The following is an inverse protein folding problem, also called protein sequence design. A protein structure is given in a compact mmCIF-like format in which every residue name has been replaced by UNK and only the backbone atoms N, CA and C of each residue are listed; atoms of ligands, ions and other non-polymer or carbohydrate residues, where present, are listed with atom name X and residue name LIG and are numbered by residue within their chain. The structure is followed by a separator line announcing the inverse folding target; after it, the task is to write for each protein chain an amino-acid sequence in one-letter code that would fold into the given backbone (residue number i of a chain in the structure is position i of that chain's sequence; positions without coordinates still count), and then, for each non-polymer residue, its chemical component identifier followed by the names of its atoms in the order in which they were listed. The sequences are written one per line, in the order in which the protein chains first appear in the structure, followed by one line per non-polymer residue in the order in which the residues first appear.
data_IF_791490320863
#
_entry.id   IF_791490320863
#
_cell.length_a   1.000
_cell.length_b   1.000
_cell.length_c   1.000
_cell.angle_alpha   90.00
_cell.angle_beta   90.00
_cell.angle_gamma   90.00
#
_symmetry.space_group_name_H-M   'P 1'
#
loop_
_entity.id
_entity.type
_entity.pdbx_description
1 polymer ?
#
# COMPACT_ATOMS: atom_id res chain seq x y z
N UNK A 1 10.12 -16.21 37.72
CA UNK A 1 10.13 -14.66 37.34
C UNK A 1 10.56 -14.92 35.80
N UNK A 2 12.12 -15.98 35.17
CA UNK A 2 12.27 -16.01 34.40
C UNK A 2 11.45 -16.40 32.98
N UNK A 3 9.99 -17.30 33.78
CA UNK A 3 9.53 -18.13 32.77
C UNK A 3 8.59 -16.84 32.05
N UNK A 4 8.20 -15.91 33.32
CA UNK A 4 7.05 -15.19 33.15
C UNK A 4 7.74 -14.01 32.05
N UNK A 5 9.06 -13.65 32.11
CA UNK A 5 9.77 -12.48 30.91
C UNK A 5 9.73 -13.19 29.84
N UNK A 6 10.47 -14.25 29.67
CA UNK A 6 10.38 -15.03 28.10
C UNK A 6 8.87 -14.87 27.62
N UNK A 7 7.21 -15.00 28.37
CA UNK A 7 6.44 -15.13 27.67
C UNK A 7 6.02 -13.38 27.31
N UNK A 8 6.70 -12.36 28.46
CA UNK A 8 5.61 -10.95 28.08
C UNK A 8 6.76 -10.67 26.58
N UNK A 9 8.12 -11.12 26.61
CA UNK A 9 9.14 -10.81 25.47
C UNK A 9 8.73 -11.20 24.25
N UNK A 10 8.17 -12.57 24.37
CA UNK A 10 7.86 -13.58 22.89
C UNK A 10 6.56 -13.00 22.64
N UNK A 11 5.35 -12.42 23.13
CA UNK A 11 4.52 -11.27 22.89
C UNK A 11 4.75 -10.65 22.10
N UNK A 12 5.38 -9.57 22.69
CA UNK A 12 5.89 -8.08 22.53
C UNK A 12 6.71 -8.20 20.96
N UNK A 13 7.87 -9.41 20.74
CA UNK A 13 8.34 -9.56 19.32
C UNK A 13 7.17 -9.93 18.36
N UNK A 14 5.95 -10.77 18.96
CA UNK A 14 4.64 -11.26 17.68
C UNK A 14 4.00 -9.68 17.18
N UNK A 15 3.36 -9.25 18.26
CA UNK A 15 3.12 -7.72 18.11
C UNK A 15 3.82 -6.96 17.28
N UNK A 16 4.86 -7.07 17.47
CA UNK A 16 5.71 -6.00 16.60
C UNK A 16 6.10 -7.19 15.31
N UNK A 17 5.98 -8.33 14.78
CA UNK A 17 6.27 -8.67 13.97
C UNK A 17 5.16 -8.87 13.12
N UNK A 18 3.22 -8.56 13.96
CA UNK A 18 2.43 -8.89 13.65
C UNK A 18 1.79 -7.37 12.69
N UNK A 19 2.18 -6.18 13.53
CA UNK A 19 2.30 -4.70 13.32
C UNK A 19 3.34 -4.87 11.31
N UNK A 20 4.46 -4.98 11.66
CA UNK A 20 5.00 -4.74 10.41
C UNK A 20 4.87 -5.69 8.95
N UNK A 21 4.04 -7.08 9.37
CA UNK A 21 3.27 -7.31 8.50
C UNK A 21 1.86 -6.91 7.94
N UNK A 22 1.22 -6.04 8.97
CA UNK A 22 0.26 -5.01 8.25
C UNK A 22 0.49 -4.07 7.41
N UNK A 23 2.16 -3.91 7.62
CA UNK A 23 2.53 -2.31 7.28
C UNK A 23 3.66 -2.59 5.91
N UNK A 24 3.71 -3.83 6.15
CA UNK A 24 5.04 -4.13 4.73
C UNK A 24 3.69 -5.28 3.58
N UNK A 25 3.33 -4.91 2.51
CA UNK A 25 2.62 -5.77 1.38
C UNK A 25 3.93 -6.65 0.91
N UNK A 26 4.22 -7.64 1.14
CA UNK A 26 5.05 -8.64 0.55
C UNK A 26 5.86 -9.83 1.47
N UNK A 27 5.54 -10.78 2.19
CA UNK A 27 4.91 -11.96 2.58
C UNK A 27 4.31 -13.18 2.75
N UNK A 28 3.65 -13.34 1.59
CA UNK A 28 2.41 -14.28 1.68
C UNK A 28 3.02 -14.15 -0.39
N UNK A 29 4.11 -15.03 -0.68
CA UNK A 29 4.44 -15.67 -1.58
C UNK A 29 4.52 -17.10 -1.17
N UNK A 30 3.57 -17.51 -0.93
CA UNK A 30 3.23 -18.91 -0.91
C UNK A 30 3.26 -19.76 -1.79
N UNK A 31 4.33 -20.35 -1.85
CA UNK A 31 4.13 -21.05 -3.97
C UNK A 31 3.15 -21.45 -4.12
N UNK A 32 2.90 -21.02 -5.16
CA UNK A 32 1.85 -21.57 -5.65
C UNK A 32 2.33 -22.07 -7.91
N UNK A 33 2.87 -23.64 -7.54
CA UNK A 33 3.05 -24.03 -8.81
C UNK A 33 1.86 -23.97 -9.52
N UNK A 34 1.48 -22.86 -11.19
CA UNK A 34 0.60 -23.54 -11.95
C UNK A 34 -0.25 -22.71 -12.19
N UNK A 35 0.33 -21.93 -12.23
CA UNK A 35 -1.10 -20.44 -12.97
C UNK A 35 -0.48 -20.00 -14.47
N UNK A 36 -0.72 -19.68 -15.67
CA UNK A 36 0.30 -19.43 -16.98
C UNK A 36 0.39 -17.86 -16.76
N UNK A 37 1.60 -17.88 -16.72
CA UNK A 37 2.06 -16.00 -16.88
C UNK A 37 0.83 -14.83 -17.21
N UNK A 38 0.34 -14.24 -16.73
CA UNK A 38 -0.11 -12.99 -17.40
C UNK A 38 0.94 -12.49 -18.09
N UNK A 39 0.70 -12.57 -20.07
CA UNK A 39 1.47 -11.33 -21.06
C UNK A 39 1.83 -10.30 -20.06
N UNK A 40 3.24 -9.91 -20.01
CA UNK A 40 3.76 -9.18 -19.46
C UNK A 40 2.56 -7.65 -20.20
N UNK A 41 1.82 -7.41 -19.03
CA UNK A 41 0.73 -5.94 -19.37
C UNK A 41 1.69 -5.19 -19.17
N UNK A 42 2.45 -4.55 -20.28
CA UNK A 42 3.21 -2.98 -20.46
C UNK A 42 2.92 -2.36 -19.17
N UNK A 43 4.19 -2.02 -18.52
CA UNK A 43 4.48 -1.06 -18.25
C UNK A 43 3.21 -0.13 -17.15
N UNK A 44 3.00 -0.77 -15.62
CA UNK A 44 2.69 -0.17 -14.47
C UNK A 44 3.84 1.19 -14.17
N UNK A 45 3.13 2.24 -15.25
CA UNK A 45 4.36 3.13 -15.09
C UNK A 45 4.23 4.42 -13.99
N UNK A 46 2.94 4.00 -13.21
CA UNK A 46 2.68 5.25 -12.27
C UNK A 46 1.97 4.36 -10.93
N UNK A 47 2.52 4.71 -10.09
CA UNK A 47 2.24 4.41 -8.95
C UNK A 47 0.82 3.94 -8.51
N UNK A 48 0.02 4.94 -8.80
CA UNK A 48 -1.45 4.24 -9.01
C UNK A 48 -2.02 3.11 -9.28
N UNK A 49 -0.67 2.91 -10.58
CA UNK A 49 -1.45 1.93 -11.47
C UNK A 49 -1.02 0.40 -10.81
N UNK A 50 0.25 0.35 -9.50
CA UNK A 50 0.52 -0.67 -8.88
C UNK A 50 -0.51 -0.75 -7.95
N UNK A 51 -1.12 0.19 -7.50
CA UNK A 51 -2.22 0.06 -6.65
C UNK A 51 -3.37 -0.43 -6.95
N UNK A 52 -4.02 -0.16 -8.17
CA UNK A 52 -4.88 -0.96 -8.91
C UNK A 52 -4.80 -2.40 -9.16
N UNK A 53 -3.28 -2.97 -9.47
CA UNK A 53 -3.28 -4.30 -9.81
C UNK A 53 -3.19 -4.90 -8.61
N UNK A 54 -2.73 -4.49 -7.46
CA UNK A 54 -2.87 -5.07 -6.42
C UNK A 54 -4.42 -5.35 -5.90
N UNK A 55 -4.97 -4.45 -5.99
CA UNK A 55 -6.68 -4.58 -5.52
C UNK A 55 -6.84 -5.50 -5.84
N UNK A 56 -6.60 -5.49 -7.72
CA UNK A 56 -7.46 -6.49 -8.56
C UNK A 56 -6.72 -8.42 -8.24
N UNK A 57 -5.48 -8.24 -7.92
CA UNK A 57 -5.04 -9.24 -7.35
C UNK A 57 -5.54 -9.73 -5.78
N UNK A 58 -6.25 -9.04 -5.35
CA UNK A 58 -6.55 -9.47 -3.82
C UNK A 58 -5.48 -9.17 -2.67
N UNK A 59 -4.30 -8.58 -3.48
CA UNK A 59 -3.59 -8.23 -2.13
C UNK A 59 -3.67 -7.36 -1.44
N UNK A 60 -4.16 -6.14 -2.06
CA UNK A 60 -4.94 -5.00 -0.70
C UNK A 60 -6.08 -5.08 -1.03
N UNK A 61 -6.84 -4.48 0.55
CA UNK A 61 -8.39 -4.79 0.74
C UNK A 61 -8.76 -3.05 -0.14
N UNK A 62 -9.91 -3.29 -0.07
CA UNK A 62 -9.98 -1.67 -0.60
C UNK A 62 -10.02 -0.77 0.13
N UNK A 63 -10.09 -0.65 1.80
CA UNK A 63 -10.21 0.58 2.91
C UNK A 63 -8.32 0.88 3.08
N UNK A 64 -7.05 -0.58 2.20
CA UNK A 64 -6.08 -0.37 2.15
C UNK A 64 -5.82 0.50 0.69
N UNK A 65 -6.57 0.37 -0.50
CA UNK A 65 -6.30 1.03 -1.71
C UNK A 65 -6.53 2.81 -1.56
N UNK A 66 -7.74 2.87 -0.69
CA UNK A 66 -8.44 4.29 -0.66
C UNK A 66 -7.03 4.92 0.53
N UNK A 67 -7.11 4.67 1.59
CA UNK A 67 -5.78 5.03 1.98
C UNK A 67 -4.47 5.55 1.25
N UNK A 68 -3.93 4.54 0.82
CA UNK A 68 -2.89 4.67 -0.21
C UNK A 68 -3.27 5.90 -1.05
N UNK A 69 -4.30 5.81 -1.57
CA UNK A 69 -4.38 6.54 -2.66
C UNK A 69 -4.39 8.26 -2.05
N UNK A 70 -5.05 8.36 -0.97
CA UNK A 70 -5.45 9.40 -0.18
C UNK A 70 -3.87 10.17 0.19
N UNK A 71 -3.20 8.98 0.48
CA UNK A 71 -1.73 9.90 0.63
C UNK A 71 -0.71 9.97 -0.48
N UNK A 72 -1.22 9.42 -1.56
CA UNK A 72 -0.76 9.81 -2.97
C UNK A 72 -1.21 11.22 -3.33
N UNK A 73 -2.04 11.54 -3.08
CA UNK A 73 -2.68 13.06 -3.45
C UNK A 73 -2.02 13.85 -2.35
N UNK A 74 -2.23 13.79 -1.24
CA UNK A 74 -1.53 14.52 -0.14
C UNK A 74 0.06 14.89 -0.76
N UNK A 75 0.40 14.44 -0.93
CA UNK A 75 2.09 14.25 -1.26
C UNK A 75 2.17 14.88 -3.04
N UNK A 76 0.93 14.96 -3.94
CA UNK A 76 0.94 15.76 -5.49
C UNK A 76 0.52 16.79 -4.60
N UNK A 77 -0.70 17.36 -4.42
CA UNK A 77 -0.81 18.35 -3.99
C UNK A 77 0.45 19.27 -3.23
N UNK A 78 1.15 18.77 -2.70
CA UNK A 78 2.60 19.57 -2.05
C UNK A 78 3.31 19.36 -3.13
N UNK A 79 3.30 18.89 -4.46
CA UNK A 79 4.51 18.96 -5.26
C UNK A 79 4.62 19.71 -6.52
N UNK A 80 2.84 19.36 -6.89
CA UNK A 80 2.42 20.07 -8.10
C UNK A 80 0.92 20.97 -7.48
N UNK A 81 1.07 21.96 -6.78
CA UNK A 81 0.32 23.27 -6.31
C UNK A 81 -0.65 23.33 -7.44
N UNK A 82 -1.87 23.17 -7.70
CA UNK A 82 -3.08 23.67 -8.71
C UNK A 82 -3.14 25.03 -8.56
N UNK A 83 -2.92 25.71 -9.50
CA UNK A 83 -2.75 27.39 -9.46
C UNK A 83 -4.69 27.26 -9.94
N UNK A 84 -5.33 28.48 -9.23
CA UNK A 84 -6.59 28.79 -9.07
C UNK A 84 -6.25 30.00 -10.79
N UNK A 85 -6.79 30.04 -11.55
CA UNK A 85 -7.06 30.91 -12.30
C UNK A 85 -7.25 31.96 -12.44
N UNK A 86 -6.60 33.46 -12.66
CA UNK A 86 -7.31 34.97 -12.72
C UNK A 86 -8.85 34.77 -12.57
N UNK A 87 -9.71 35.45 -11.72
CA UNK A 87 -11.03 35.34 -12.25
C UNK A 87 -10.93 36.79 -13.36
N UNK A 88 -11.06 36.22 -14.48
CA UNK A 88 -11.43 36.97 -16.14
C UNK A 88 -12.62 37.93 -15.48
N UNK A 89 -12.26 39.01 -14.66
CA UNK A 89 -13.48 40.00 -14.36
C UNK A 89 -14.73 40.49 -16.05
N UNK A 90 -15.61 40.23 -15.73
CA UNK A 90 -16.21 40.65 -17.39
C UNK A 90 -16.70 41.73 -17.29
N UNK A 91 -16.11 42.39 -18.06
CA UNK A 91 -16.62 43.85 -19.10
C UNK A 91 -15.37 44.84 -19.58
#
# INVERSE_FOLDING_TARGET
MEMFYLIVVSAMIITILAVSAWTWPGLAQEASEGQPAPEPSTAVESLEGVLVTQLMAGEITTAQYRRAVEGLAARDDDRHPMAVPPETGTA
#
